data_IF_878770821848
#
_entry.id   IF_878770821848
#
_cell.length_a   1.000
_cell.length_b   1.000
_cell.length_c   1.000
_cell.angle_alpha   90.00
_cell.angle_beta   90.00
_cell.angle_gamma   90.00
#
_symmetry.space_group_name_H-M   'P 1'
#
loop_
_entity.id
_entity.type
_entity.pdbx_description
1 polymer ?
#
# COMPACT_ATOMS: atom_id res chain seq x y z
N UNK A 1 29.11 16.48 0.17
CA UNK A 1 28.28 16.40 1.83
C UNK A 1 27.49 17.34 2.16
N UNK A 2 26.20 16.63 1.75
CA UNK A 2 25.06 17.62 2.15
C UNK A 2 24.57 17.42 3.80
N UNK A 3 25.06 15.96 4.32
CA UNK A 3 24.53 15.87 5.40
C UNK A 3 25.34 15.90 6.29
N UNK A 4 26.78 16.66 6.18
CA UNK A 4 27.45 17.15 7.23
C UNK A 4 27.32 18.84 7.70
N UNK A 5 26.58 19.06 6.55
CA UNK A 5 25.79 20.45 6.36
C UNK A 5 24.32 20.94 7.40
N UNK A 6 23.85 19.87 7.42
CA UNK A 6 22.85 20.17 8.64
C UNK A 6 23.35 20.69 9.99
N UNK A 7 22.21 21.52 11.06
CA UNK A 7 22.08 21.78 11.79
C UNK A 7 22.46 21.12 12.62
N UNK A 8 22.73 21.41 13.56
CA UNK A 8 23.75 20.85 14.90
C UNK A 8 22.24 20.53 15.61
N UNK A 9 21.10 22.12 15.67
CA UNK A 9 19.64 21.61 16.44
C UNK A 9 18.66 20.51 15.98
N UNK A 10 19.34 19.87 14.71
CA UNK A 10 18.33 18.50 14.23
C UNK A 10 19.08 17.32 14.86
N UNK A 11 18.10 17.36 15.51
CA UNK A 11 18.54 15.99 16.47
C UNK A 11 18.35 14.72 15.76
N UNK A 12 17.37 14.29 14.28
CA UNK A 12 17.33 13.46 13.88
C UNK A 12 16.74 13.35 12.40
N UNK A 13 17.58 13.00 11.58
CA UNK A 13 17.48 12.84 9.88
C UNK A 13 16.94 11.31 9.36
N UNK A 14 15.52 11.87 9.16
CA UNK A 14 14.87 10.16 8.49
C UNK A 14 15.02 10.30 7.29
N UNK A 15 14.98 8.97 6.65
CA UNK A 15 15.15 9.02 5.23
C UNK A 15 13.63 7.78 5.28
N UNK A 16 12.99 8.21 4.36
CA UNK A 16 11.64 7.36 3.69
C UNK A 16 11.82 7.36 2.71
N UNK A 17 11.60 6.08 1.69
CA UNK A 17 11.05 5.81 0.61
C UNK A 17 10.40 4.65 0.52
N UNK A 18 9.88 3.99 -0.64
CA UNK A 18 9.29 2.95 -0.78
C UNK A 18 10.57 1.62 -0.91
N UNK A 19 10.32 0.23 -0.63
CA UNK A 19 11.10 -1.06 -0.68
C UNK A 19 11.21 -1.05 -1.93
N UNK A 20 10.88 -1.02 -2.88
CA UNK A 20 10.90 -0.74 -4.48
C UNK A 20 11.59 0.46 -5.06
N UNK A 21 12.02 1.23 -4.54
CA UNK A 21 12.94 2.41 -4.57
C UNK A 21 13.94 1.73 -5.23
N UNK A 22 14.63 0.41 -4.36
CA UNK A 22 15.85 -0.24 -5.03
C UNK A 22 15.28 -1.13 -5.26
N UNK A 23 15.84 -1.80 -6.64
CA UNK A 23 16.01 -2.87 -7.17
C UNK A 23 15.04 -2.78 -8.52
N UNK A 24 14.01 -2.33 -8.20
CA UNK A 24 12.90 -2.10 -9.10
C UNK A 24 12.72 -0.69 -9.98
N UNK A 25 12.62 0.48 -9.04
CA UNK A 25 12.88 1.99 -9.65
C UNK A 25 14.30 2.08 -9.98
N UNK A 26 15.26 1.55 -9.29
CA UNK A 26 16.81 1.79 -9.33
C UNK A 26 17.24 0.50 -9.72
N UNK A 27 18.09 0.15 -10.56
CA UNK A 27 18.14 -1.34 -11.07
C UNK A 27 19.96 -1.54 -10.71
N UNK A 28 19.87 -2.73 -10.43
CA UNK A 28 21.53 -3.33 -9.99
C UNK A 28 22.48 -2.80 -10.43
N UNK A 29 22.27 -1.93 -11.97
CA UNK A 29 22.71 -1.66 -12.56
C UNK A 29 23.71 -0.33 -12.70
N UNK A 30 22.89 0.36 -12.36
CA UNK A 30 22.83 2.11 -11.40
C UNK A 30 23.88 2.16 -10.73
N UNK A 31 24.43 0.70 -10.09
CA UNK A 31 25.24 0.92 -8.45
C UNK A 31 24.53 1.01 -7.31
N UNK A 32 23.39 1.39 -7.65
CA UNK A 32 22.42 1.54 -6.26
C UNK A 32 22.60 0.61 -5.27
N UNK A 33 22.90 -0.21 -5.43
CA UNK A 33 23.37 -1.27 -4.13
C UNK A 33 24.92 -1.23 -3.81
N UNK A 34 25.63 -1.09 -4.48
CA UNK A 34 27.36 -0.48 -4.11
C UNK A 34 27.15 0.87 -3.08
N UNK A 35 25.98 1.49 -3.67
CA UNK A 35 26.25 3.36 -2.79
C UNK A 35 25.29 3.02 -1.41
N UNK A 36 24.78 2.35 -1.53
CA UNK A 36 24.00 1.69 -0.10
C UNK A 36 24.89 1.45 0.61
N UNK A 37 25.04 -0.32 0.20
CA UNK A 37 26.71 -0.80 0.98
C UNK A 37 27.29 0.29 1.78
N UNK A 38 27.77 1.29 0.69
CA UNK A 38 29.12 2.47 1.53
C UNK A 38 28.25 3.67 2.22
N UNK A 39 27.37 3.73 1.88
CA UNK A 39 26.44 5.12 2.62
C UNK A 39 26.66 4.98 4.04
N UNK A 40 26.33 4.23 4.54
CA UNK A 40 26.54 3.65 6.16
C UNK A 40 28.12 4.49 6.82
N UNK A 41 28.66 4.00 6.21
CA UNK A 41 30.30 3.91 5.99
C UNK A 41 30.92 5.24 5.91
N UNK A 42 30.60 5.67 5.04
CA UNK A 42 30.54 7.18 4.58
C UNK A 42 30.12 8.21 6.03
N UNK A 43 28.96 7.90 6.11
CA UNK A 43 28.16 8.78 7.38
C UNK A 43 28.89 8.82 8.68
N UNK A 44 29.43 7.82 9.09
CA UNK A 44 30.03 7.67 10.26
C UNK A 44 31.11 7.63 10.20
N UNK A 45 32.01 8.30 9.14
CA UNK A 45 33.18 8.79 9.12
C UNK A 45 33.04 10.35 9.85
N UNK A 46 31.97 10.77 10.19
CA UNK A 46 31.73 12.11 10.86
C UNK A 46 31.72 11.62 12.11
N UNK A 47 31.81 12.03 13.56
CA UNK A 47 31.20 11.71 14.51
C UNK A 47 30.89 12.16 15.50
N UNK A 48 29.71 13.44 14.86
CA UNK A 48 28.65 13.52 14.92
C UNK A 48 27.23 12.82 14.74
N UNK A 49 27.67 11.76 14.21
CA UNK A 49 26.47 11.07 13.29
C UNK A 49 26.58 9.56 13.88
N UNK A 50 24.90 9.17 14.33
CA UNK A 50 25.11 7.65 14.25
C UNK A 50 23.72 6.89 14.15
N UNK A 51 23.48 5.55 13.65
CA UNK A 51 22.14 5.02 13.43
C UNK A 51 21.29 4.97 14.54
N UNK A 52 20.42 5.16 14.77
CA UNK A 52 19.03 5.28 15.96
C UNK A 52 17.73 4.04 14.56
N UNK A 53 17.31 3.49 15.26
CA UNK A 53 15.92 2.92 15.37
C UNK A 53 15.24 3.99 15.87
N UNK A 54 13.32 4.36 15.21
CA UNK A 54 12.66 5.18 15.91
C UNK A 54 12.35 4.96 17.04
N UNK A 55 12.59 4.22 17.71
CA UNK A 55 12.33 3.71 19.06
C UNK A 55 13.27 4.50 19.91
N UNK A 56 14.33 4.19 19.46
CA UNK A 56 16.03 4.35 20.17
C UNK A 56 15.95 5.97 20.26
N UNK A 57 15.25 6.63 19.00
CA UNK A 57 15.65 7.97 18.56
C UNK A 57 14.41 9.08 19.53
N UNK A 58 13.09 8.35 19.84
CA UNK A 58 12.08 9.00 20.55
C UNK A 58 12.67 8.82 22.34
N UNK A 59 13.58 7.81 22.47
CA UNK A 59 13.77 7.65 23.93
C UNK A 59 15.08 8.63 24.38
N UNK A 60 15.77 8.70 23.09
CA UNK A 60 16.44 9.49 23.19
C UNK A 60 16.82 11.09 23.35
N UNK A 61 15.60 11.72 22.67
CA UNK A 61 15.57 12.66 22.35
C UNK A 61 13.96 13.31 23.13
N UNK A 62 14.17 14.39 23.87
CA UNK A 62 12.73 14.90 24.31
C UNK A 62 12.41 15.82 23.20
N UNK A 63 10.86 15.87 23.63
CA UNK A 63 9.68 16.47 22.64
C UNK A 63 10.20 17.53 22.58
N UNK A 64 10.33 18.59 21.47
CA UNK A 64 10.70 19.98 21.16
C UNK A 64 9.76 21.03 20.78
N UNK A 65 8.28 20.55 20.07
CA UNK A 65 7.28 21.55 19.81
C UNK A 65 6.19 21.06 19.44
N UNK A 66 4.91 20.96 19.08
CA UNK A 66 3.75 20.22 19.04
C UNK A 66 3.29 20.60 17.95
N UNK A 67 2.98 19.90 16.75
CA UNK A 67 3.09 19.88 15.46
C UNK A 67 1.09 19.49 15.45
N UNK A 68 1.00 21.38 15.21
CA UNK A 68 -1.01 21.44 15.05
C UNK A 68 -1.00 20.40 13.51
N UNK A 69 -2.20 19.36 13.44
CA UNK A 69 -2.68 19.00 12.33
C UNK A 69 -4.45 18.82 12.46
N UNK A 70 -4.72 20.08 11.77
CA UNK A 70 -5.90 20.52 12.18
C UNK A 70 -6.88 19.48 11.20
N UNK A 71 -6.16 18.82 9.65
CA UNK A 71 -7.19 17.78 9.64
C UNK A 71 -6.04 16.33 9.00
N UNK A 72 -6.76 15.48 8.34
CA UNK A 72 -6.05 14.25 7.54
C UNK A 72 -5.08 15.09 6.47
N UNK A 73 -3.42 14.18 7.15
CA UNK A 73 -2.70 14.69 5.86
C UNK A 73 -2.26 13.65 5.26
N UNK A 74 -1.44 13.48 4.24
CA UNK A 74 -1.06 12.03 3.83
C UNK A 74 0.43 12.69 3.26
N UNK A 75 0.72 11.24 2.91
CA UNK A 75 2.36 11.54 2.19
C UNK A 75 2.09 11.58 0.41
N UNK A 76 1.40 11.47 0.14
CA UNK A 76 0.66 10.98 -1.37
C UNK A 76 0.64 12.10 -1.94
N UNK A 77 1.10 12.18 -2.84
CA UNK A 77 0.57 13.52 -4.03
C UNK A 77 1.36 14.73 -3.71
N UNK A 78 1.26 15.66 -4.19
CA UNK A 78 1.48 16.89 -3.91
C UNK A 78 1.23 17.66 -2.62
N UNK A 79 -0.63 17.77 -2.79
CA UNK A 79 -1.24 18.81 -1.97
C UNK A 79 -1.35 17.64 -0.33
N UNK A 80 -0.57 16.86 -0.61
CA UNK A 80 -0.10 16.30 1.08
C UNK A 80 -1.48 16.01 2.34
N UNK A 81 -2.88 15.58 1.47
CA UNK A 81 -4.07 15.61 1.87
C UNK A 81 -4.52 14.05 1.28
N UNK A 82 -5.86 13.66 2.02
CA UNK A 82 -6.50 12.41 1.92
C UNK A 82 -7.43 12.24 0.10
N UNK A 83 -6.98 13.37 -0.60
CA UNK A 83 -7.50 13.68 -1.59
C UNK A 83 -7.35 11.93 -3.12
N UNK A 84 -6.43 11.68 -2.81
CA UNK A 84 -5.52 10.49 -3.44
C UNK A 84 -6.85 9.25 -3.13
N UNK A 85 -7.14 9.53 -2.10
CA UNK A 85 -8.17 8.32 -1.83
C UNK A 85 -9.77 8.74 -1.36
N UNK A 86 -10.31 9.87 -1.40
CA UNK A 86 -11.38 10.12 -0.69
C UNK A 86 -11.96 11.47 -1.93
N UNK A 87 -10.97 11.79 -2.75
CA UNK A 87 -10.90 13.04 -3.53
C UNK A 87 -12.31 13.47 -4.67
N UNK A 88 -12.79 12.35 -5.14
CA UNK A 88 -14.28 11.97 -6.23
C UNK A 88 -15.13 11.43 -5.66
N UNK A 89 -16.57 11.77 -6.50
CA UNK A 89 -17.67 10.71 -5.54
C UNK A 89 -17.60 9.18 -6.08
N UNK A 90 -16.92 8.77 -6.83
CA UNK A 90 -16.35 6.70 -6.76
C UNK A 90 -15.53 6.68 -5.45
N UNK A 91 -14.82 7.13 -5.34
CA UNK A 91 -13.96 7.13 -4.14
C UNK A 91 -15.13 7.47 -2.70
N UNK A 92 -16.13 8.40 -2.55
CA UNK A 92 -16.54 8.77 -1.21
C UNK A 92 -17.83 7.62 -1.27
N UNK A 93 -18.75 7.19 -2.00
CA UNK A 93 -19.61 6.12 -2.38
C UNK A 93 -18.90 4.93 -1.84
N UNK A 94 -17.90 4.41 -2.74
CA UNK A 94 -17.14 3.27 -2.54
C UNK A 94 -16.75 2.98 -1.01
N UNK A 95 -15.96 3.80 -0.25
CA UNK A 95 -15.71 3.39 1.51
C UNK A 95 -16.86 3.96 1.90
N UNK A 96 -18.13 4.42 1.73
CA UNK A 96 -18.98 4.90 2.28
C UNK A 96 -19.78 3.47 2.28
N UNK A 97 -20.19 3.00 1.30
CA UNK A 97 -21.16 1.55 1.37
C UNK A 97 -20.27 0.57 1.86
N UNK A 98 -18.62 0.23 2.18
CA UNK A 98 -18.07 -0.61 2.44
C UNK A 98 -18.16 -0.51 4.37
N UNK A 99 -17.45 0.93 4.86
CA UNK A 99 -18.39 1.23 6.40
C UNK A 99 -19.49 1.42 6.87
N UNK A 100 -20.59 1.42 5.55
CA UNK A 100 -21.64 0.94 6.13
C UNK A 100 -22.14 -0.18 6.74
N UNK A 101 -20.96 -1.66 6.38
CA UNK A 101 -21.50 -3.25 6.60
C UNK A 101 -20.72 -3.19 8.03
N UNK A 102 -20.00 -2.29 8.70
CA UNK A 102 -19.27 -2.71 9.70
C UNK A 102 -20.28 -3.08 10.94
N UNK A 103 -21.23 -2.55 10.97
CA UNK A 103 -22.20 -2.45 12.01
C UNK A 103 -23.29 -3.89 11.90
N UNK A 104 -23.14 -4.22 10.79
CA UNK A 104 -23.82 -5.85 10.55
C UNK A 104 -22.88 -7.00 10.78
N UNK A 105 -21.62 -6.78 10.31
CA UNK A 105 -20.61 -7.79 9.99
C UNK A 105 -20.43 -7.67 11.87
N UNK A 106 -19.70 -6.94 12.62
CA UNK A 106 -19.93 -7.03 14.13
C UNK A 106 -21.00 -7.69 14.30
N UNK A 107 -22.16 -7.60 14.61
CA UNK A 107 -23.55 -8.56 14.08
C UNK A 107 -23.31 -10.03 14.35
N UNK A 108 -23.10 -10.32 13.09
CA UNK A 108 -22.98 -11.76 12.43
C UNK A 108 -21.59 -12.11 12.90
N UNK A 109 -20.40 -11.43 14.04
CA UNK A 109 -19.42 -12.25 14.30
C UNK A 109 -19.21 -13.21 13.49
N UNK A 110 -18.90 -13.30 12.37
CA UNK A 110 -18.38 -14.63 11.44
C UNK A 110 -16.75 -13.65 11.19
N UNK A 111 -16.25 -14.46 11.58
CA UNK A 111 -14.37 -14.35 11.52
C UNK A 111 -14.16 -14.16 9.91
N UNK A 112 -14.51 -14.91 9.13
CA UNK A 112 -14.46 -14.96 7.53
C UNK A 112 -14.90 -13.62 6.54
N UNK A 113 -15.93 -13.54 7.22
CA UNK A 113 -16.95 -12.28 6.32
C UNK A 113 -16.33 -10.98 7.21
N UNK A 114 -15.70 -11.05 8.49
CA UNK A 114 -14.79 -9.73 9.16
C UNK A 114 -13.42 -9.57 8.48
N UNK A 115 -12.83 -10.92 8.15
CA UNK A 115 -11.23 -10.57 7.40
C UNK A 115 -11.77 -10.55 5.89
N UNK A 116 -12.42 -10.57 5.41
CA UNK A 116 -12.88 -10.48 3.90
C UNK A 116 -13.18 -8.93 4.15
N UNK A 117 -13.83 -7.95 4.54
CA UNK A 117 -14.42 -6.72 4.75
C UNK A 117 -13.05 -6.34 5.16
N UNK A 118 -11.76 -6.72 6.20
CA UNK A 118 -10.74 -6.22 6.43
C UNK A 118 -9.80 -6.06 5.25
N UNK A 119 -9.54 -6.97 4.32
CA UNK A 119 -9.05 -6.96 3.32
C UNK A 119 -9.38 -5.90 2.29
N UNK A 120 -11.02 -5.53 1.94
CA UNK A 120 -11.30 -4.55 1.17
C UNK A 120 -11.01 -3.54 1.49
N UNK A 121 -10.76 -2.99 2.94
CA UNK A 121 -10.04 -1.59 3.40
C UNK A 121 -8.89 -0.92 2.92
N UNK A 122 -8.10 -2.14 1.95
CA UNK A 122 -6.37 -1.88 1.48
C UNK A 122 -7.06 -0.70 0.48
N UNK A 123 -6.00 0.16 1.07
CA UNK A 123 -6.42 1.74 0.22
C UNK A 123 -5.70 1.65 -1.22
N UNK A 124 -5.38 0.83 -1.51
CA UNK A 124 -5.26 0.81 -3.51
C UNK A 124 -6.09 0.32 -3.52
N UNK A 125 -7.72 -0.31 -3.34
CA UNK A 125 -8.97 -0.20 -3.77
C UNK A 125 -9.17 1.35 -4.65
N UNK A 126 -9.27 2.00 -3.51
CA UNK A 126 -9.58 3.17 -3.45
C UNK A 126 -8.79 4.35 -4.08
N UNK A 127 -7.52 4.55 -3.87
CA UNK A 127 -6.30 4.83 -4.92
C UNK A 127 -6.81 4.61 -6.35
N UNK A 128 -6.92 3.13 -7.24
CA UNK A 128 -7.57 3.02 -8.30
C UNK A 128 -8.16 3.34 -9.14
N UNK A 129 -9.48 4.18 -7.67
CA UNK A 129 -10.45 4.53 -8.06
C UNK A 129 -10.69 6.40 -8.36
N UNK A 130 -8.74 7.42 -8.35
CA UNK A 130 -8.40 7.99 -8.04
C UNK A 130 -8.35 8.77 -9.84
N UNK A 131 -8.90 9.92 -9.78
CA UNK A 131 -9.32 10.61 -11.21
C UNK A 131 -8.19 12.08 -11.68
N UNK A 132 -7.60 12.34 -10.09
CA UNK A 132 -6.33 13.30 -10.55
C UNK A 132 -5.52 13.01 -11.59
N UNK A 133 -4.54 11.75 -11.29
CA UNK A 133 -3.81 11.63 -12.60
C UNK A 133 -4.21 11.05 -13.83
N UNK A 134 -5.30 10.37 -13.84
CA UNK A 134 -6.36 10.31 -15.27
C UNK A 134 -6.51 11.13 -16.27
N UNK A 135 -6.16 12.62 -15.75
CA UNK A 135 -6.06 13.87 -17.02
C UNK A 135 -4.67 13.66 -17.46
N UNK A 136 -3.52 13.25 -16.70
CA UNK A 136 -1.85 13.15 -16.87
C UNK A 136 -1.13 12.33 -17.25
N UNK A 137 -2.44 11.10 -18.03
CA UNK A 137 -1.32 10.00 -19.08
C UNK A 137 -0.29 9.29 -18.78
N UNK A 138 0.95 9.74 -17.85
CA UNK A 138 2.00 8.99 -18.42
C UNK A 138 2.53 8.22 -16.69
N UNK A 139 2.10 8.24 -15.85
CA UNK A 139 2.96 7.76 -15.02
C UNK A 139 1.92 6.47 -14.17
N UNK A 140 0.52 6.51 -13.91
CA UNK A 140 -0.17 5.98 -12.93
C UNK A 140 -0.66 4.86 -13.95
N UNK A 141 -0.19 4.34 -14.91
CA UNK A 141 -0.80 2.64 -15.57
C UNK A 141 0.30 1.92 -15.13
N UNK A 142 1.35 2.21 -14.29
CA UNK A 142 1.92 0.87 -13.71
C UNK A 142 1.54 0.15 -12.47
N UNK A 143 0.69 0.92 -12.10
CA UNK A 143 0.80 0.29 -10.30
C UNK A 143 -1.08 0.08 -10.55
N UNK A 144 -1.71 0.79 -11.49
CA UNK A 144 -3.80 0.24 -11.75
C UNK A 144 -4.05 -0.86 -13.01
N UNK A 145 -4.42 -2.03 -11.92
CA UNK A 145 -4.56 -2.98 -13.23
C UNK A 145 -5.83 -3.01 -13.83
N UNK A 146 -6.49 -2.22 -13.42
CA UNK A 146 -7.86 -1.75 -14.28
C UNK A 146 -7.68 -0.69 -15.39
N UNK A 147 -8.04 -0.48 -16.74
CA UNK A 147 -8.26 0.24 -17.75
C UNK A 147 -8.50 1.90 -17.08
N UNK A 148 -9.47 1.92 -15.90
CA UNK A 148 -10.06 2.93 -16.30
C UNK A 148 -10.50 3.21 -14.39
N UNK A 149 -10.51 4.21 -13.65
CA UNK A 149 -11.21 4.49 -12.19
C UNK A 149 -12.52 4.00 -12.24
N UNK A 150 -13.12 4.20 -13.27
CA UNK A 150 -14.93 3.56 -13.53
C UNK A 150 -14.53 1.77 -13.28
N UNK A 151 -13.67 1.43 -14.30
CA UNK A 151 -13.94 -0.14 -14.29
C UNK A 151 -13.70 -0.51 -12.83
N UNK A 152 -12.16 0.10 -12.12
CA UNK A 152 -11.85 -0.13 -10.81
C UNK A 152 -12.91 -0.04 -9.59
N UNK A 153 -13.82 0.85 -10.07
CA UNK A 153 -15.22 1.36 -8.87
C UNK A 153 -16.09 0.01 -9.35
N UNK A 154 -16.55 0.04 -10.46
CA UNK A 154 -17.76 -1.15 -10.64
C UNK A 154 -17.38 -2.61 -10.16
N UNK A 155 -15.98 -3.37 -10.36
CA UNK A 155 -15.83 -4.22 -10.13
C UNK A 155 -15.77 -4.29 -8.01
N UNK A 156 -14.94 -3.43 -7.54
CA UNK A 156 -14.95 -3.21 -5.89
C UNK A 156 -16.18 -3.19 -5.46
N UNK A 157 -17.61 -2.05 -6.53
CA UNK A 157 -19.06 -2.19 -5.98
C UNK A 157 -19.73 -3.39 -6.13
N UNK A 158 -19.12 -4.52 -6.74
CA UNK A 158 -20.03 -5.51 -7.22
C UNK A 158 -19.51 -6.76 -5.91
N UNK A 159 -18.30 -6.26 -5.75
CA UNK A 159 -17.63 -7.20 -4.53
C UNK A 159 -18.56 -6.78 -3.60
N UNK A 160 -18.39 -5.57 -3.04
CA UNK A 160 -19.56 -4.78 -1.85
C UNK A 160 -20.27 -5.36 -1.99
N UNK A 161 -21.55 -5.66 -3.11
CA UNK A 161 -22.81 -5.46 -3.21
C UNK A 161 -22.70 -7.21 -3.11
N UNK A 162 -21.76 -7.92 -3.25
CA UNK A 162 -21.78 -9.60 -2.99
C UNK A 162 -21.54 -9.54 -1.59
N UNK A 163 -20.51 -9.16 -0.67
CA UNK A 163 -20.52 -9.04 0.60
C UNK A 163 -21.66 -8.93 1.52
N UNK A 164 -22.46 -7.78 0.96
CA UNK A 164 -23.41 -7.01 1.70
C UNK A 164 -24.60 -8.15 1.74
N UNK A 165 -24.52 -8.94 0.44
CA UNK A 165 -25.61 -9.92 0.46
C UNK A 165 -25.50 -11.36 1.55
N UNK A 166 -24.00 -11.68 1.26
CA UNK A 166 -23.73 -12.32 2.32
C UNK A 166 -23.66 -12.22 3.57
N UNK A 167 -23.65 -10.88 4.11
CA UNK A 167 -23.63 -10.56 5.69
C UNK A 167 -25.62 -10.26 5.94
N UNK A 168 -26.54 -9.84 5.28
CA UNK A 168 -28.03 -10.13 5.00
C UNK A 168 -28.48 -11.73 5.47
N UNK A 169 -27.44 -12.03 4.01
CA UNK A 169 -28.50 -13.99 3.96
C UNK A 169 -27.69 -14.70 5.24
N UNK A 170 -28.68 -14.87 6.35
CA UNK A 170 -29.01 -16.13 7.41
C UNK A 170 -28.54 -17.64 6.94
N UNK A 171 -29.25 -17.54 5.88
CA UNK A 171 -29.59 -19.24 5.46
C UNK A 171 -28.31 -19.83 5.10
N UNK A 172 -27.43 -20.29 5.89
CA UNK A 172 -26.44 -20.96 5.87
C UNK A 172 -26.43 -21.54 3.86
N UNK A 173 -25.76 -20.87 3.04
CA UNK A 173 -25.11 -21.45 1.88
C UNK A 173 -24.32 -22.38 1.66
N UNK A 174 -24.87 -23.91 2.01
CA UNK A 174 -24.43 -24.98 1.44
C UNK A 174 -22.85 -24.71 0.96
N UNK A 175 -21.81 -24.43 1.18
CA UNK A 175 -20.68 -24.37 0.54
C UNK A 175 -20.28 -25.47 -0.88
N UNK A 176 -21.70 -26.24 -0.88
CA UNK A 176 -21.64 -27.87 -1.99
C UNK A 176 -22.35 -26.93 -3.00
N UNK A 177 -23.18 -26.14 -2.76
CA UNK A 177 -24.55 -25.93 -3.81
C UNK A 177 -23.60 -23.90 -4.78
N UNK A 178 -23.03 -23.73 -3.89
CA UNK A 178 -21.86 -22.55 -5.19
C UNK A 178 -20.88 -23.09 -5.92
N UNK A 179 -21.25 -23.07 -7.38
CA UNK A 179 -20.25 -23.56 -8.47
C UNK A 179 -19.21 -22.55 -8.44
N UNK A 180 -19.51 -21.19 -7.97
CA UNK A 180 -17.80 -20.52 -7.95
C UNK A 180 -17.15 -20.55 -6.60
N UNK A 181 -17.60 -21.30 -5.12
CA UNK A 181 -16.72 -21.17 -4.54
C UNK A 181 -15.79 -22.66 -4.03
N UNK A 182 -16.29 -23.80 -4.95
CA UNK A 182 -15.25 -24.43 -5.44
C UNK A 182 -14.00 -24.29 -5.48
N UNK A 183 -13.58 -23.08 -6.20
CA UNK A 183 -12.37 -22.55 -6.28
C UNK A 183 -11.32 -22.49 -5.03
N UNK A 184 -11.58 -21.61 -4.16
CA UNK A 184 -11.23 -21.48 -2.91
C UNK A 184 -10.66 -22.66 -2.27
N UNK A 185 -11.82 -23.77 -2.04
CA UNK A 185 -11.37 -24.74 -1.26
C UNK A 185 -10.54 -25.75 -2.24
N UNK A 186 -10.17 -25.92 -3.38
CA UNK A 186 -9.11 -26.63 -3.87
C UNK A 186 -7.47 -25.94 -4.25
N UNK A 187 -7.23 -25.09 -3.44
CA UNK A 187 -5.94 -24.36 -3.81
C UNK A 187 -4.83 -24.53 -2.11
N UNK A 188 -4.57 -25.87 -1.31
CA UNK A 188 -3.47 -26.16 -0.87
C UNK A 188 -2.81 -27.24 -1.34
N UNK A 189 -1.96 -26.79 -2.40
CA UNK A 189 -0.85 -27.53 -3.11
C UNK A 189 0.04 -26.18 -3.85
N UNK A 190 0.72 -25.86 -2.96
CA UNK A 190 1.87 -24.68 -3.53
C UNK A 190 2.73 -25.95 -3.80
N UNK A 191 2.81 -26.38 -5.28
CA UNK A 191 3.77 -27.52 -5.99
C UNK A 191 4.79 -26.63 -6.33
N UNK A 192 5.93 -26.27 -5.91
CA UNK A 192 7.29 -25.02 -6.15
C UNK A 192 7.29 -25.33 -7.98
N UNK A 193 7.01 -23.97 -8.81
CA UNK A 193 7.07 -24.11 -10.04
C UNK A 193 8.95 -24.29 -9.98
N UNK A 194 9.18 -24.68 -11.04
CA UNK A 194 10.82 -24.79 -11.27
C UNK A 194 11.12 -23.75 -11.65
N UNK A 195 12.30 -23.04 -11.84
CA UNK A 195 12.42 -21.80 -12.47
C UNK A 195 13.15 -22.14 -13.54
N UNK A 196 12.32 -22.28 -14.64
CA UNK A 196 12.78 -21.97 -16.25
C UNK A 196 13.92 -21.09 -16.20
N UNK A 197 15.53 -21.73 -16.29
CA UNK A 197 16.41 -20.80 -16.95
C UNK A 197 16.01 -20.14 -18.46
N UNK A 198 16.37 -18.97 -18.30
CA UNK A 198 16.45 -18.21 -19.88
C UNK A 198 17.68 -18.72 -19.87
N UNK A 199 17.90 -19.25 -21.25
CA UNK A 199 19.04 -19.61 -22.18
C UNK A 199 19.61 -18.12 -22.86
N UNK A 200 20.28 -18.04 -22.31
CA UNK A 200 21.37 -16.45 -23.10
C UNK A 200 21.55 -17.09 -24.20
N UNK A 201 20.87 -16.71 -25.64
CA UNK A 201 20.87 -16.77 -27.39
C UNK A 201 21.65 -15.80 -27.69
N UNK A 202 22.91 -16.42 -27.60
CA UNK A 202 23.83 -15.61 -28.59
C UNK A 202 23.28 -14.71 -29.58
N UNK A 203 23.76 -13.46 -29.57
CA UNK A 203 23.85 -12.71 -31.18
C UNK A 203 25.21 -12.74 -31.00
N UNK A 204 25.97 -13.30 -32.37
CA UNK A 204 27.46 -12.29 -32.97
C UNK A 204 27.09 -11.17 -33.45
#
# INVERSE_FOLDING_TARGET
HWLHRIRREEAVVNLFMDYETFGEHQWRETGIFAFLSALPGEILRHPDFRFQTPAEAAAAHEATQEIACPGFISWADEERDTTAWLGNALQQDAAGKLYALEAALRRRKDEGLIRIWRMLQTSDHLYYMCTKWFSDGDVHRYFNPYESPYEAYINYMNIIDDLSQLVKNERGHDAASCPRCKVLRAGTDFKSVPAKRRDKGEKS
#
